data_IF_866111526713
#
_entry.id   IF_866111526713
#
_cell.length_a   1.000
_cell.length_b   1.000
_cell.length_c   1.000
_cell.angle_alpha   90.00
_cell.angle_beta   90.00
_cell.angle_gamma   90.00
#
_symmetry.space_group_name_H-M   'P 1'
#
loop_
_entity.id
_entity.type
_entity.pdbx_description
1 polymer ?
#
# COMPACT_ATOMS: atom_id res chain seq x y z
N UNK A 1 26.63 -3.71 -8.93
CA UNK A 1 24.87 -2.92 -8.98
C UNK A 1 24.04 -3.86 -8.21
N UNK A 2 23.16 -3.24 -7.89
CA UNK A 2 22.08 -4.01 -7.10
C UNK A 2 20.34 -3.92 -7.77
N UNK A 3 20.51 -5.48 -7.76
CA UNK A 3 18.38 -5.71 -8.17
C UNK A 3 17.76 -5.15 -6.85
N UNK A 4 17.08 -4.66 -6.48
CA UNK A 4 16.10 -4.37 -5.67
C UNK A 4 14.99 -4.76 -5.90
N UNK A 5 13.80 -5.75 -4.53
CA UNK A 5 12.97 -6.57 -4.94
C UNK A 5 12.16 -5.86 -3.79
N UNK A 6 11.00 -5.12 -3.45
CA UNK A 6 10.17 -4.63 -2.65
C UNK A 6 8.53 -5.31 -2.55
N UNK A 7 8.81 -6.57 -1.99
CA UNK A 7 7.42 -7.60 -1.63
C UNK A 7 6.11 -6.73 -1.64
N UNK A 8 5.18 -7.23 -1.91
CA UNK A 8 4.05 -7.05 -1.37
C UNK A 8 3.71 -6.94 -0.08
N UNK A 9 2.49 -6.42 0.38
CA UNK A 9 1.92 -6.96 1.74
C UNK A 9 1.34 -5.42 2.55
N UNK A 10 1.06 -4.54 1.55
CA UNK A 10 -0.15 -3.02 1.86
C UNK A 10 1.29 -2.18 3.24
N UNK A 11 0.46 -1.32 3.74
CA UNK A 11 1.58 -0.35 4.59
C UNK A 11 2.27 -0.76 5.63
N UNK A 12 2.22 -1.94 5.30
CA UNK A 12 3.08 -2.92 6.88
C UNK A 12 4.20 -2.75 6.46
N UNK A 13 4.38 -3.41 4.77
CA UNK A 13 5.67 -3.99 3.73
C UNK A 13 6.38 -2.40 3.06
N UNK A 14 5.14 -1.46 3.03
CA UNK A 14 5.89 -0.37 2.74
C UNK A 14 6.54 0.47 3.43
N UNK A 15 6.24 0.27 5.34
CA UNK A 15 7.08 0.79 6.33
C UNK A 15 8.27 0.20 6.60
N UNK A 16 8.10 -1.14 6.40
CA UNK A 16 9.58 -2.26 6.54
C UNK A 16 10.30 -1.85 5.21
N UNK A 17 10.22 -1.73 4.10
CA UNK A 17 10.85 -1.13 3.14
C UNK A 17 11.66 -0.08 3.67
N UNK A 18 11.15 0.61 3.67
CA UNK A 18 11.76 2.11 4.36
C UNK A 18 12.59 2.12 5.39
N UNK A 19 12.55 1.03 6.33
CA UNK A 19 13.63 0.86 7.16
C UNK A 19 15.06 0.12 6.45
N UNK A 20 14.76 -1.51 5.30
CA UNK A 20 15.49 -1.45 4.57
C UNK A 20 16.40 -0.70 3.73
N UNK A 21 15.58 0.62 3.26
CA UNK A 21 16.11 1.77 2.32
C UNK A 21 16.79 2.54 3.13
N UNK A 22 16.49 2.76 4.50
CA UNK A 22 17.63 3.71 5.15
C UNK A 22 18.79 2.83 5.78
N UNK A 23 18.53 1.91 5.98
CA UNK A 23 19.76 1.24 5.91
C UNK A 23 20.82 1.15 4.47
N UNK A 24 20.18 0.59 3.68
CA UNK A 24 21.12 0.75 2.09
C UNK A 24 21.86 2.17 2.23
N UNK A 25 20.90 3.08 2.18
CA UNK A 25 21.75 4.86 2.39
C UNK A 25 22.64 4.76 3.31
N UNK A 26 22.59 4.15 4.81
CA UNK A 26 23.64 4.61 5.57
C UNK A 26 24.78 4.22 4.87
N UNK A 27 24.90 2.85 4.57
CA UNK A 27 25.93 2.44 3.92
C UNK A 27 26.64 2.44 2.11
N UNK A 28 26.06 3.24 2.10
CA UNK A 28 26.67 4.07 0.57
C UNK A 28 25.83 3.12 -0.89
N UNK A 29 24.69 2.40 -0.31
CA UNK A 29 24.76 1.29 -1.35
C UNK A 29 23.10 1.37 -2.20
N UNK A 30 22.46 2.58 -1.37
CA UNK A 30 20.99 2.94 -2.18
C UNK A 30 21.65 3.79 -3.48
N UNK A 31 22.80 4.50 -3.76
CA UNK A 31 22.85 4.96 -4.72
C UNK A 31 23.68 3.69 -5.82
N UNK A 32 23.78 2.54 -5.25
CA UNK A 32 24.42 1.43 -6.49
C UNK A 32 22.73 0.66 -6.74
N UNK A 33 21.69 1.36 -6.19
CA UNK A 33 20.69 0.66 -7.11
C UNK A 33 20.57 1.06 -8.41
N UNK A 34 20.16 -0.20 -9.04
CA UNK A 34 20.01 -0.47 -11.14
C UNK A 34 18.80 -0.24 -11.21
N UNK A 35 18.01 -1.25 -10.41
CA UNK A 35 16.86 -1.58 -10.68
C UNK A 35 16.13 -1.67 -9.60
N UNK A 36 14.46 -1.58 -9.57
CA UNK A 36 14.02 -1.36 -8.32
C UNK A 36 12.46 -2.12 -8.60
N UNK A 37 12.17 -3.68 -8.36
CA UNK A 37 11.26 -3.93 -8.47
C UNK A 37 10.14 -4.02 -7.29
N UNK A 38 8.76 -3.21 -7.88
CA UNK A 38 8.23 -3.36 -6.33
C UNK A 38 6.38 -4.12 -6.65
N UNK A 39 5.69 -4.60 -5.95
CA UNK A 39 4.33 -5.47 -5.42
C UNK A 39 3.50 -4.30 -4.80
N UNK A 40 2.48 -4.12 -5.00
CA UNK A 40 1.42 -3.72 -4.08
C UNK A 40 1.67 -2.79 -3.25
N UNK A 41 1.71 -2.97 -1.35
CA UNK A 41 2.77 -2.52 -0.88
C UNK A 41 4.29 -1.71 -1.16
N UNK A 42 4.81 -2.17 -1.74
CA UNK A 42 6.24 -2.44 -2.11
C UNK A 42 6.24 -1.39 -3.20
N UNK A 43 5.31 -1.40 -4.09
CA UNK A 43 5.05 0.00 -5.49
C UNK A 43 4.55 1.26 -4.82
N UNK A 44 3.38 1.04 -3.49
CA UNK A 44 3.63 2.00 -3.15
C UNK A 44 4.45 2.93 -2.52
N UNK A 45 5.19 2.11 -1.79
CA UNK A 45 6.84 3.32 -1.42
C UNK A 45 7.73 3.27 -2.45
N UNK A 46 7.64 2.15 -2.78
CA UNK A 46 8.62 2.25 -4.25
C UNK A 46 8.60 3.33 -5.06
N UNK A 47 6.88 4.06 -5.79
CA UNK A 47 6.96 4.68 -6.63
C UNK A 47 7.24 5.97 -5.84
N UNK A 48 6.93 6.30 -4.13
CA UNK A 48 6.82 7.39 -3.61
C UNK A 48 8.31 7.99 -3.70
N UNK A 49 9.37 6.83 -2.67
CA UNK A 49 10.86 7.46 -2.65
C UNK A 49 11.22 7.76 -4.41
N UNK A 50 10.49 6.65 -5.20
CA UNK A 50 10.94 7.11 -6.44
C UNK A 50 10.68 8.65 -7.42
N UNK A 51 9.58 9.04 -7.08
CA UNK A 51 9.25 10.31 -7.43
C UNK A 51 10.22 11.65 -6.80
N UNK A 52 10.57 11.22 -5.60
CA UNK A 52 10.97 12.11 -4.80
C UNK A 52 12.53 12.15 -4.88
N UNK A 53 13.45 11.06 -5.27
CA UNK A 53 14.51 10.85 -6.41
C UNK A 53 14.41 11.53 -7.69
N UNK A 54 12.97 11.35 -8.42
CA UNK A 54 13.10 11.93 -9.77
C UNK A 54 13.57 13.45 -9.29
N UNK A 55 12.68 14.37 -8.53
CA UNK A 55 12.90 15.39 -7.64
C UNK A 55 14.34 16.15 -7.62
N UNK A 56 14.96 15.36 -7.17
CA UNK A 56 16.33 15.06 -6.81
C UNK A 56 17.30 15.73 -8.16
N UNK A 57 17.22 14.02 -8.73
CA UNK A 57 17.98 14.23 -10.32
C UNK A 57 17.86 15.15 -11.47
N UNK A 58 16.42 16.20 -10.63
CA UNK A 58 16.94 17.61 -11.81
C UNK A 58 17.62 18.47 -11.52
N UNK A 59 18.37 18.45 -10.50
CA UNK A 59 19.74 18.95 -10.09
C UNK A 59 21.23 18.94 -10.76
N UNK A 60 21.72 20.16 -11.32
CA UNK A 60 22.65 20.02 -12.18
C UNK A 60 23.64 19.82 -11.09
N UNK A 61 23.69 19.28 -10.07
CA UNK A 61 25.04 18.39 -10.06
C UNK A 61 25.11 16.87 -9.15
N UNK A 62 26.65 15.91 -8.54
CA UNK A 62 26.47 14.79 -8.56
C UNK A 62 25.95 14.89 -7.01
N UNK A 63 25.27 13.48 -6.72
CA UNK A 63 24.63 13.15 -5.43
C UNK A 63 25.17 12.40 -4.62
N UNK A 64 25.63 13.27 -3.57
CA UNK A 64 26.51 12.27 -2.53
C UNK A 64 25.60 11.39 -1.85
N UNK A 65 25.99 10.13 -0.92
CA UNK A 65 25.79 9.28 0.21
C UNK A 65 24.79 10.09 1.47
N UNK A 66 25.44 11.63 1.93
CA UNK A 66 24.74 12.44 2.63
C UNK A 66 22.80 13.04 1.78
N UNK A 67 23.06 13.46 0.45
CA UNK A 67 22.01 13.56 -0.12
C UNK A 67 20.60 12.46 -0.37
N UNK A 68 21.61 11.39 -0.05
CA UNK A 68 20.70 10.02 -0.72
C UNK A 68 19.99 9.71 0.71
N UNK A 69 20.56 10.00 2.00
CA UNK A 69 20.30 9.97 3.49
C UNK A 69 19.24 11.36 3.42
N UNK A 70 19.11 12.41 3.02
CA UNK A 70 18.65 13.30 3.85
C UNK A 70 17.59 13.36 2.77
N UNK A 71 17.27 12.68 0.98
CA UNK A 71 16.30 12.63 0.18
C UNK A 71 15.38 11.23 1.04
N UNK A 72 16.05 10.52 1.86
CA UNK A 72 15.30 9.10 2.76
C UNK A 72 14.98 9.92 4.02
N UNK A 73 15.10 10.51 4.60
CA UNK A 73 14.48 11.25 5.90
C UNK A 73 13.67 12.07 5.32
N UNK A 74 13.53 13.07 4.31
CA UNK A 74 12.11 13.12 3.87
C UNK A 74 10.84 12.35 3.08
N UNK A 75 11.52 11.66 2.81
CA UNK A 75 10.29 9.99 2.55
C UNK A 75 10.34 9.63 3.55
N UNK A 76 10.70 9.22 4.31
CA UNK A 76 10.01 8.94 5.93
C UNK A 76 9.15 9.97 6.27
N UNK A 77 9.57 11.22 6.63
CA UNK A 77 9.05 11.91 7.11
C UNK A 77 7.34 12.23 6.41
N UNK A 78 7.34 12.60 4.79
CA UNK A 78 5.98 12.84 3.99
C UNK A 78 5.35 11.28 4.17
N UNK A 79 5.78 10.25 4.30
CA UNK A 79 5.16 9.14 3.79
C UNK A 79 4.24 8.32 5.28
N UNK A 80 5.34 8.62 6.40
CA UNK A 80 4.80 8.50 7.42
C UNK A 80 3.22 9.36 7.85
N UNK A 81 3.54 10.90 7.72
CA UNK A 81 1.89 11.49 7.25
C UNK A 81 0.69 10.71 6.62
N UNK A 82 1.42 10.10 5.28
CA UNK A 82 0.44 10.30 4.52
C UNK A 82 -0.32 8.29 4.98
N UNK A 83 0.43 7.83 5.59
CA UNK A 83 0.30 6.33 6.17
C UNK A 83 -0.86 6.56 7.12
N UNK A 84 -0.83 7.94 8.22
CA UNK A 84 -1.50 8.01 8.90
C UNK A 84 -3.24 8.27 8.81
N UNK A 85 -3.40 8.64 7.09
CA UNK A 85 -4.40 8.93 6.70
C UNK A 85 -5.24 7.72 6.36
N UNK A 86 -6.50 7.22 6.33
CA UNK A 86 -7.38 6.08 6.75
C UNK A 86 -7.49 5.84 5.06
N UNK A 87 -7.06 5.53 4.23
CA UNK A 87 -6.73 5.07 2.76
C UNK A 87 -7.89 4.46 2.33
N UNK A 88 -8.24 3.11 3.62
CA UNK A 88 -9.19 2.17 3.17
C UNK A 88 -10.62 2.11 3.43
N UNK A 89 -10.68 3.39 4.54
CA UNK A 89 -12.18 3.05 5.30
C UNK A 89 -13.09 4.59 4.62
N UNK A 90 -12.09 5.19 3.78
CA UNK A 90 -12.40 6.13 2.66
C UNK A 90 -12.81 5.12 1.33
N UNK A 91 -12.62 4.58 0.87
CA UNK A 91 -12.72 3.39 -0.01
C UNK A 91 -14.03 2.55 0.28
N UNK A 92 -14.31 1.36 0.94
CA UNK A 92 -14.58 0.73 1.83
C UNK A 92 -16.39 1.05 1.85
N UNK A 93 -16.21 2.52 2.39
CA UNK A 93 -17.58 3.05 2.53
C UNK A 93 -18.88 2.95 1.38
N UNK A 94 -18.38 3.02 0.49
CA UNK A 94 -18.78 3.18 -1.48
C UNK A 94 -18.85 1.73 -1.98
N UNK A 95 -17.88 1.06 -1.92
CA UNK A 95 -18.01 -0.43 -2.67
C UNK A 95 -18.94 -1.74 -1.72
N UNK A 96 -19.66 -1.39 -1.02
CA UNK A 96 -20.57 -1.83 -0.83
C UNK A 96 -22.05 -1.60 -2.00
N UNK A 97 -21.87 -0.23 -2.09
CA UNK A 97 -23.28 -0.16 -2.73
C UNK A 97 -23.21 -1.07 -4.33
N UNK A 98 -21.99 -0.66 -4.74
CA UNK A 98 -21.74 -1.61 -6.34
C UNK A 98 -21.92 -3.09 -5.87
N UNK A 99 -21.65 -3.50 -5.03
CA UNK A 99 -21.84 -5.17 -4.82
C UNK A 99 -23.09 -5.57 -5.02
N UNK A 100 -24.30 -4.72 -4.45
CA UNK A 100 -25.90 -5.00 -4.31
C UNK A 100 -26.23 -4.32 -5.70
N UNK A 101 -25.78 -3.85 -6.38
CA UNK A 101 -26.31 -3.13 -7.57
C UNK A 101 -25.55 -3.35 -8.43
N UNK A 102 -25.93 -4.21 -9.78
CA UNK A 102 -24.67 -4.14 -11.02
C UNK A 102 -24.69 -2.75 -11.83
N UNK A 103 -22.88 -2.72 -12.11
CA UNK A 103 -22.71 -1.76 -12.61
C UNK A 103 -23.24 -0.59 -13.49
N UNK A 104 -24.26 -1.51 -14.70
CA UNK A 104 -25.09 -1.33 -15.76
C UNK A 104 -26.45 -0.42 -15.17
N UNK A 105 -26.34 -1.12 -13.74
CA UNK A 105 -27.98 -0.55 -13.50
C UNK A 105 -27.43 0.74 -12.61
N UNK A 106 -26.35 0.78 -11.86
CA UNK A 106 -25.88 2.07 -11.03
C UNK A 106 -25.62 2.97 -11.71
N UNK A 107 -24.90 3.08 -13.02
CA UNK A 107 -23.99 3.63 -14.57
C UNK A 107 -25.62 4.70 -14.82
N UNK A 108 -26.83 3.57 -15.25
CA UNK A 108 -28.03 4.62 -15.37
C UNK A 108 -28.82 5.63 -14.06
N UNK A 109 -28.53 4.90 -13.05
CA UNK A 109 -29.29 5.79 -12.11
C UNK A 109 -28.54 6.68 -11.58
N UNK A 110 -27.12 6.72 -11.38
CA UNK A 110 -26.12 7.83 -11.46
C UNK A 110 -26.35 8.99 -12.68
N UNK A 111 -26.28 8.28 -13.38
CA UNK A 111 -26.78 9.08 -14.95
C UNK A 111 -27.70 10.09 -14.74
N UNK A 112 -28.83 9.66 -14.65
CA UNK A 112 -30.47 9.92 -14.53
C UNK A 112 -30.32 11.30 -13.12
N UNK A 113 -29.13 10.95 -11.84
CA UNK A 113 -29.20 11.86 -11.13
C UNK A 113 -28.23 13.09 -11.22
N UNK A 114 -27.05 12.42 -12.26
CA UNK A 114 -26.37 13.64 -12.56
C UNK A 114 -27.07 14.60 -13.47
N UNK A 115 -27.99 14.27 -14.55
CA UNK A 115 -28.61 15.17 -15.00
C UNK A 115 -29.31 16.31 -13.97
N UNK A 116 -29.73 16.21 -12.88
CA UNK A 116 -30.43 16.86 -11.82
C UNK A 116 -29.68 17.69 -10.90
N UNK A 117 -28.26 16.87 -10.55
CA UNK A 117 -27.08 17.54 -10.19
C UNK A 117 -25.99 16.83 -10.49
N UNK A 118 -25.75 17.75 -11.63
CA UNK A 118 -24.25 18.15 -12.02
C UNK A 118 -23.02 17.65 -11.20
N UNK A 119 -22.58 18.16 -10.42
CA UNK A 119 -22.25 17.65 -9.18
C UNK A 119 -21.62 16.35 -8.65
N UNK A 120 -22.59 15.34 -8.51
CA UNK A 120 -22.33 14.28 -9.17
C UNK A 120 -22.31 13.03 -10.29
N UNK A 121 -21.43 13.25 -10.40
CA UNK A 121 -20.51 12.65 -11.97
C UNK A 121 -20.49 11.41 -11.87
N UNK A 122 -20.67 10.67 -12.92
CA UNK A 122 -20.82 9.20 -12.05
C UNK A 122 -19.26 8.70 -12.67
N UNK A 123 -18.76 9.20 -13.50
CA UNK A 123 -17.01 8.84 -14.00
C UNK A 123 -16.76 9.08 -12.53
N UNK A 124 -16.71 9.87 -11.54
CA UNK A 124 -15.96 9.93 -10.42
C UNK A 124 -16.68 8.80 -9.37
N UNK A 125 -17.57 8.85 -9.30
CA UNK A 125 -18.08 7.68 -8.69
C UNK A 125 -18.20 6.58 -8.44
N UNK A 126 -17.72 6.15 -10.22
CA UNK A 126 -17.50 4.63 -10.44
C UNK A 126 -15.86 4.39 -10.44
N UNK A 127 -14.86 5.74 -10.73
CA UNK A 127 -13.77 5.52 -10.51
C UNK A 127 -13.42 4.30 -9.50
N UNK A 128 -11.75 4.08 -9.41
CA UNK A 128 -11.60 3.68 -8.42
C UNK A 128 -11.31 4.60 -7.14
N UNK A 129 -11.27 3.98 -6.11
CA UNK A 129 -11.01 4.84 -4.92
C UNK A 129 -9.69 5.15 -4.46
N UNK A 130 -9.66 3.58 -4.58
CA UNK A 130 -7.80 3.35 -4.34
C UNK A 130 -7.21 4.04 -5.26
N UNK A 131 -7.24 4.23 -6.66
CA UNK A 131 -6.72 5.29 -7.34
C UNK A 131 -6.85 6.60 -7.38
N UNK A 132 -7.82 6.74 -6.41
CA UNK A 132 -7.97 9.00 -6.03
C UNK A 132 -7.69 8.78 -4.92
N UNK A 133 -7.20 7.97 -3.87
CA UNK A 133 -6.68 8.29 -2.81
C UNK A 133 -5.13 7.85 -2.98
N UNK A 134 -4.40 7.25 -3.69
CA UNK A 134 -2.93 7.32 -4.19
C UNK A 134 -2.67 8.76 -4.69
N UNK A 135 -3.63 9.20 -5.82
CA UNK A 135 -3.66 10.25 -6.53
C UNK A 135 -4.02 11.21 -5.57
N UNK A 136 -4.55 11.61 -4.93
CA UNK A 136 -4.65 12.55 -3.69
C UNK A 136 -3.47 13.16 -2.55
N UNK A 137 -2.67 12.03 -2.46
CA UNK A 137 -1.79 11.76 -1.28
C UNK A 137 -1.12 11.65 -1.60
N UNK A 138 -0.35 11.37 -2.77
CA UNK A 138 1.30 10.71 -2.81
C UNK A 138 1.34 11.11 -4.80
N UNK A 139 0.56 11.20 -5.35
CA UNK A 139 1.33 11.28 -6.90
C UNK A 139 0.32 12.48 -7.57
N UNK A 140 -0.64 13.55 -7.34
CA UNK A 140 -1.05 14.15 -7.81
C UNK A 140 -1.00 13.68 -9.72
N UNK A 141 -1.00 14.71 -10.09
CA UNK A 141 -0.86 14.45 -11.18
C UNK A 141 0.25 13.85 -12.03
N UNK A 142 0.89 13.31 -11.40
CA UNK A 142 2.25 12.82 -12.03
C UNK A 142 1.58 11.37 -12.99
N UNK A 143 2.61 11.73 -14.40
CA UNK A 143 2.35 10.40 -15.18
C UNK A 143 3.80 9.77 -15.63
N UNK A 144 3.60 8.77 -15.99
CA UNK A 144 4.88 7.56 -16.14
C UNK A 144 5.59 8.88 -16.48
N UNK A 145 5.70 9.33 -18.01
CA UNK A 145 6.83 10.10 -18.55
C UNK A 145 7.38 10.82 -17.55
N UNK A 146 7.10 11.62 -16.25
CA UNK A 146 7.66 12.64 -15.95
C UNK A 146 8.52 11.56 -14.94
N UNK A 147 8.63 10.57 -14.81
CA UNK A 147 9.65 9.26 -13.83
C UNK A 147 10.42 9.07 -14.89
N UNK A 148 10.31 9.57 -16.49
CA UNK A 148 11.33 9.23 -17.41
C UNK A 148 12.80 9.70 -17.60
N UNK A 149 12.55 10.61 -17.27
CA UNK A 149 13.61 11.87 -17.61
C UNK A 149 14.85 10.84 -17.07
N UNK A 150 16.03 11.24 -17.78
CA UNK A 150 17.88 10.87 -17.20
C UNK A 150 17.65 11.90 -16.58
N UNK A 151 18.69 11.86 -15.60
CA UNK A 151 19.45 12.70 -14.68
C UNK A 151 20.03 13.94 -15.52
N UNK A 152 20.22 15.16 -14.68
CA UNK A 152 20.36 16.15 -15.96
C UNK A 152 22.36 16.18 -15.49
N UNK A 153 22.56 16.02 -13.93
CA UNK A 153 23.90 15.60 -13.84
C UNK A 153 24.59 14.07 -14.56
N UNK A 154 25.11 14.04 -15.22
CA UNK A 154 25.47 12.72 -16.16
C UNK A 154 26.51 12.09 -15.24
N UNK A 155 26.89 11.91 -13.91
CA UNK A 155 27.72 11.05 -12.80
C UNK A 155 26.42 10.31 -12.10
N UNK A 156 24.89 11.03 -11.94
CA UNK A 156 23.78 10.54 -11.31
C UNK A 156 23.40 9.38 -11.87
N UNK A 157 23.04 8.19 -11.61
CA UNK A 157 22.40 6.67 -11.54
C UNK A 157 21.04 7.23 -11.14
N UNK A 158 20.09 7.00 -11.90
CA UNK A 158 18.84 6.58 -12.26
C UNK A 158 18.51 5.04 -12.49
N UNK A 159 18.27 4.50 -11.20
CA UNK A 159 17.67 3.34 -11.24
C UNK A 159 16.15 3.07 -12.22
N UNK A 160 16.08 1.89 -13.15
CA UNK A 160 14.48 1.75 -13.15
C UNK A 160 13.61 1.25 -12.14
N UNK A 161 12.98 1.73 -12.16
CA UNK A 161 11.75 1.63 -11.06
C UNK A 161 10.94 0.73 -12.29
N UNK A 162 10.42 -0.70 -11.36
CA UNK A 162 9.56 -1.32 -12.47
C UNK A 162 8.57 -1.91 -11.16
N UNK A 163 7.01 -1.75 -11.39
CA UNK A 163 5.64 -1.89 -10.90
C UNK A 163 5.23 -2.89 -11.68
N UNK A 164 4.91 -3.90 -10.54
CA UNK A 164 4.62 -5.24 -11.39
C UNK A 164 2.60 -5.46 -11.03
N UNK A 165 2.25 -5.63 -11.97
CA UNK A 165 0.47 -5.95 -11.68
C UNK A 165 0.82 -7.34 -12.76
N UNK A 166 -0.70 -7.72 -12.32
CA UNK A 166 -0.60 -9.13 -12.74
C UNK A 166 -2.76 -9.03 -13.85
N UNK A 167 -2.20 -9.25 -15.21
CA UNK A 167 -3.41 -9.41 -15.97
C UNK A 167 -4.64 -10.20 -15.94
N UNK A 168 -5.60 -10.12 -14.76
CA UNK A 168 -6.75 -10.81 -15.20
C UNK A 168 -7.07 -11.43 -16.24
N UNK A 169 -7.18 -10.72 -17.99
CA UNK A 169 -7.44 -11.64 -19.13
C UNK A 169 -6.87 -12.76 -19.32
N UNK A 170 -5.53 -13.04 -19.14
CA UNK A 170 -4.55 -13.90 -19.84
C UNK A 170 -3.73 -14.57 -18.32
N UNK A 171 -3.75 -14.07 -16.71
CA UNK A 171 -2.81 -14.49 -16.20
C UNK A 171 -1.52 -14.08 -16.17
N UNK A 172 -1.52 -13.41 -16.96
CA UNK A 172 0.50 -12.77 -17.35
C UNK A 172 0.92 -11.63 -16.27
N UNK A 173 1.83 -11.61 -16.16
CA UNK A 173 2.30 -10.41 -15.55
C UNK A 173 2.67 -9.34 -16.48
N UNK A 174 2.42 -8.03 -16.34
CA UNK A 174 2.59 -6.88 -16.61
C UNK A 174 3.82 -5.88 -15.99
N UNK A 175 4.61 -5.38 -16.40
CA UNK A 175 5.77 -5.07 -15.72
C UNK A 175 5.36 -3.32 -16.48
N UNK A 176 4.75 -2.48 -15.38
CA UNK A 176 4.66 -1.16 -16.03
C UNK A 176 6.60 -0.64 -15.56
N UNK A 177 7.40 -0.58 -16.45
CA UNK A 177 8.65 0.33 -16.78
C UNK A 177 9.11 1.82 -16.65
N UNK A 178 10.04 2.05 -15.88
CA UNK A 178 10.30 3.66 -15.86
C UNK A 178 11.44 3.85 -17.37
N UNK A 179 11.92 2.73 -17.54
CA UNK A 179 13.08 2.51 -18.92
C UNK A 179 12.23 2.19 -20.33
N UNK A 180 12.39 3.13 -21.05
CA UNK A 180 11.18 2.54 -21.98
C UNK A 180 11.99 1.57 -23.23
N UNK A 181 12.84 1.37 -23.11
CA UNK A 181 13.68 0.44 -23.59
C UNK A 181 14.33 -0.91 -23.05
N UNK A 182 13.41 -1.21 -22.15
CA UNK A 182 13.59 -1.85 -21.06
C UNK A 182 13.09 -3.45 -21.90
N UNK A 183 13.84 -4.48 -21.37
CA UNK A 183 13.82 -6.30 -21.77
C UNK A 183 12.24 -6.04 -21.85
N UNK A 184 11.69 -5.72 -20.23
CA UNK A 184 10.25 -6.01 -19.70
C UNK A 184 9.31 -5.13 -20.97
N UNK A 185 9.59 -3.97 -21.39
CA UNK A 185 8.29 -3.67 -22.27
C UNK A 185 8.34 -4.79 -23.91
N UNK A 186 9.49 -5.40 -24.38
CA UNK A 186 9.66 -6.43 -25.05
C UNK A 186 9.07 -7.48 -24.71
N UNK A 187 8.96 -8.23 -23.25
CA UNK A 187 8.03 -9.15 -23.02
C UNK A 187 6.65 -8.88 -22.98
N UNK A 188 6.13 -7.63 -22.10
CA UNK A 188 4.67 -6.60 -22.52
C UNK A 188 3.93 -6.71 -23.87
N UNK A 189 5.69 -6.48 -25.02
CA UNK A 189 4.70 -6.48 -26.30
C UNK A 189 4.06 -8.06 -26.91
N UNK A 190 5.32 -9.09 -26.48
CA UNK A 190 4.53 -10.17 -27.10
C UNK A 190 3.46 -10.78 -25.94
N UNK A 191 3.51 -10.42 -24.75
CA UNK A 191 2.43 -11.19 -23.84
C UNK A 191 0.86 -10.56 -24.38
N UNK A 192 1.12 -9.17 -24.27
CA UNK A 192 0.16 -8.15 -24.47
C UNK A 192 -0.61 -7.53 -25.20
N UNK A 193 1.04 -7.38 -26.71
CA UNK A 193 0.83 -6.33 -27.53
C UNK A 193 0.58 -5.05 -27.00
N UNK A 194 1.21 -4.56 -25.78
CA UNK A 194 1.63 -3.59 -25.11
C UNK A 194 3.06 -3.03 -25.07
N UNK A 195 2.94 -1.48 -26.19
CA UNK A 195 3.86 -1.02 -25.86
C UNK A 195 4.32 0.21 -25.08
N UNK A 196 5.88 0.73 -24.38
CA UNK A 196 6.37 1.48 -23.79
C UNK A 196 5.36 2.96 -24.23
N UNK A 197 5.26 3.60 -25.60
CA UNK A 197 5.19 4.69 -26.31
C UNK A 197 3.66 4.40 -25.44
N UNK A 198 2.88 3.89 -25.75
CA UNK A 198 1.47 3.56 -25.37
C UNK A 198 1.19 4.15 -24.18
N UNK A 199 1.87 3.96 -23.17
CA UNK A 199 2.02 4.32 -21.50
C UNK A 199 2.69 5.35 -20.99
N UNK A 200 2.90 6.36 -22.12
CA UNK A 200 3.60 7.48 -21.03
C UNK A 200 2.60 8.28 -20.54
N UNK A 201 1.62 8.46 -20.78
CA UNK A 201 0.74 8.89 -20.15
C UNK A 201 -0.11 8.47 -18.92
N UNK A 202 0.05 7.09 -18.88
CA UNK A 202 -0.72 6.51 -17.66
C UNK A 202 -0.29 7.43 -16.38
N UNK A 203 -0.93 8.22 -15.44
CA UNK A 203 -0.79 8.80 -14.32
C UNK A 203 -0.18 7.04 -13.17
N UNK A 204 0.67 7.68 -13.13
CA UNK A 204 1.23 6.66 -11.60
C UNK A 204 0.19 6.43 -10.40
N UNK A 205 -0.26 7.02 -10.49
CA UNK A 205 -1.39 6.66 -9.00
C UNK A 205 -2.28 5.90 -9.61
N UNK A 206 -2.22 4.89 -11.11
CA UNK A 206 -3.15 4.00 -11.71
C UNK A 206 -2.45 3.20 -11.70
N UNK A 207 -1.05 3.14 -11.63
CA UNK A 207 -0.21 1.98 -12.14
C UNK A 207 -0.08 1.86 -10.82
N UNK A 208 0.30 1.85 -9.70
CA UNK A 208 0.50 1.94 -8.62
C UNK A 208 -0.52 0.79 -7.79
N UNK A 209 -1.66 1.92 -7.89
CA UNK A 209 -3.13 0.94 -7.64
C UNK A 209 -3.47 -0.22 -8.38
N UNK A 210 -3.13 -0.21 -9.26
CA UNK A 210 -3.53 -1.77 -10.02
C UNK A 210 -2.18 -2.74 -9.07
N UNK A 211 -1.43 -2.73 -9.50
CA UNK A 211 0.11 -3.04 -8.24
C UNK A 211 -0.41 -3.50 -6.39
N UNK A 212 -1.68 -2.80 -6.47
CA UNK A 212 -1.71 -3.00 -5.18
C UNK A 212 -3.36 -3.38 -4.93
N UNK A 213 -3.71 -3.65 -5.92
CA UNK A 213 -5.94 -4.12 -6.10
C UNK A 213 -5.50 -5.04 -5.82
N UNK A 214 -5.82 -6.10 -4.46
CA UNK A 214 -6.12 -6.95 -4.08
C UNK A 214 -7.26 -7.73 -4.22
N UNK A 215 -7.46 -8.54 -5.07
CA UNK A 215 -8.61 -9.38 -5.58
C UNK A 215 -9.68 -9.48 -4.57
N UNK A 216 -10.97 -9.60 -4.54
CA UNK A 216 -11.82 -9.64 -4.07
C UNK A 216 -11.73 -8.09 -2.69
N UNK A 217 -11.01 -7.72 -2.55
CA UNK A 217 -10.48 -6.38 -1.99
C UNK A 217 -11.22 -5.23 -2.21
N UNK A 218 -10.90 -4.84 -3.67
CA UNK A 218 -11.32 -3.57 -4.56
C UNK A 218 -11.35 -4.40 -6.02
N UNK A 219 -12.23 -3.41 -6.77
CA UNK A 219 -12.15 -3.85 -8.27
C UNK A 219 -11.03 -3.60 -9.50
N UNK A 220 -10.95 -4.41 -9.66
CA UNK A 220 -9.39 -4.68 -10.82
C UNK A 220 -9.58 -3.18 -11.79
N UNK A 221 -8.66 -2.61 -11.63
CA UNK A 221 -8.21 -1.57 -11.94
C UNK A 221 -8.16 -1.26 -13.67
N UNK A 222 -8.62 -0.38 -14.21
CA UNK A 222 -8.73 -0.70 -16.02
C UNK A 222 -7.66 -0.15 -16.67
N UNK A 223 -6.59 -0.77 -17.11
CA UNK A 223 -5.44 -0.03 -17.77
C UNK A 223 -5.31 0.28 -19.38
N UNK A 224 -5.72 1.58 -19.29
CA UNK A 224 -5.59 1.51 -21.16
C UNK A 224 -4.81 1.14 -21.95
N UNK A 225 -4.44 1.16 -23.21
CA UNK A 225 -3.53 0.86 -24.07
C UNK A 225 -3.98 0.75 -25.46
N UNK A 226 -3.66 1.29 -26.20
CA UNK A 226 -4.78 2.29 -27.67
C UNK A 226 -5.77 2.67 -27.21
N UNK A 227 -6.78 1.70 -28.08
CA UNK A 227 -7.92 1.41 -28.41
C UNK A 227 -8.44 0.18 -27.26
N UNK A 228 -7.29 -0.36 -26.47
CA UNK A 228 -7.69 -1.53 -26.13
C UNK A 228 -7.68 -1.38 -24.33
N UNK A 229 -7.89 -1.59 -23.47
CA UNK A 229 -8.16 -1.94 -21.83
C UNK A 229 -7.95 -3.47 -21.33
N UNK A 230 -7.22 -3.46 -20.07
CA UNK A 230 -6.66 -4.47 -20.05
C UNK A 230 -7.05 -4.35 -18.26
N UNK A 231 -7.49 -5.19 -17.46
CA UNK A 231 -7.62 -5.34 -16.10
C UNK A 231 -6.68 -5.71 -15.16
N UNK A 232 -5.98 -4.99 -14.38
CA UNK A 232 -4.69 -5.23 -13.57
C UNK A 232 -5.49 -5.73 -12.46
N UNK A 233 -4.98 -6.35 -11.35
CA UNK A 233 -5.02 -6.59 -10.07
C UNK A 233 -3.62 -7.05 -9.13
N UNK A 234 -3.88 -7.15 -8.20
CA UNK A 234 -2.60 -6.97 -7.04
C UNK A 234 -1.22 -8.06 -8.00
N UNK A 235 0.26 -7.58 -7.77
CA UNK A 235 1.24 -8.28 -8.84
C UNK A 235 1.42 -9.09 -8.04
N UNK A 236 1.20 -9.65 -7.12
CA UNK A 236 1.35 -10.42 -5.56
C UNK A 236 0.60 -11.99 -5.95
N UNK A 237 -0.26 -11.72 -7.09
CA UNK A 237 -1.01 -13.12 -7.51
C UNK A 237 -0.05 -13.72 -8.28
N UNK A 238 0.88 -13.38 -8.52
CA UNK A 238 1.55 -14.19 -9.57
C UNK A 238 3.30 -14.08 -8.85
N UNK A 239 3.83 -13.32 -8.57
CA UNK A 239 5.07 -12.69 -8.00
C UNK A 239 4.77 -11.80 -6.59
N UNK A 240 4.89 -12.15 -5.68
CA UNK A 240 4.74 -11.34 -4.12
C UNK A 240 5.99 -10.87 -4.05
N UNK A 241 7.57 -11.03 -4.47
CA UNK A 241 8.55 -10.89 -4.11
C UNK A 241 9.07 -9.63 -4.67
N UNK A 242 8.55 -9.50 -6.29
CA UNK A 242 8.95 -8.95 -7.31
C UNK A 242 10.21 -9.07 -7.80
N UNK A 243 10.56 -10.27 -7.45
CA UNK A 243 11.97 -11.18 -8.06
C UNK A 243 12.20 -11.77 -9.44
N UNK A 244 10.51 -11.70 -9.78
CA UNK A 244 11.09 -12.30 -11.76
C UNK A 244 11.54 -10.68 -12.75
N UNK A 245 11.21 -9.95 -11.97
CA UNK A 245 11.13 -8.81 -13.40
C UNK A 245 13.27 -8.65 -13.39
N UNK A 246 13.37 -8.80 -11.72
CA UNK A 246 14.80 -8.65 -11.03
C UNK A 246 15.68 -9.49 -12.24
N UNK A 247 14.85 -10.86 -12.49
CA UNK A 247 15.81 -12.20 -12.87
C UNK A 247 16.10 -11.91 -14.71
N UNK A 248 14.80 -11.01 -15.09
CA UNK A 248 14.57 -10.68 -16.80
C UNK A 248 15.53 -9.80 -16.67
N UNK A 249 15.89 -8.54 -15.64
CA UNK A 249 16.88 -7.50 -15.79
C UNK A 249 18.71 -7.62 -15.62
N UNK A 250 18.60 -9.30 -14.80
CA UNK A 250 19.95 -9.67 -14.48
C UNK A 250 21.34 -9.44 -15.59
N UNK A 251 22.01 -9.25 -15.07
CA UNK A 251 23.66 -9.42 -15.77
C UNK A 251 24.36 -9.31 -14.78
N UNK A 252 25.56 -9.70 -15.14
CA UNK A 252 27.00 -10.33 -14.59
C UNK A 252 27.21 -9.16 -13.42
N UNK A 253 27.60 -9.99 -12.51
CA UNK A 253 27.74 -8.56 -11.29
C UNK A 253 26.71 -8.44 -10.96
N UNK A 254 25.97 -8.35 -10.78
CA UNK A 254 24.08 -7.67 -10.10
C UNK A 254 23.99 -8.50 -9.14
N UNK A 255 24.10 -8.05 -8.05
CA UNK A 255 23.99 -8.55 -6.81
C UNK A 255 22.46 -8.47 -6.59
N UNK A 256 21.56 -9.55 -6.06
CA UNK A 256 20.05 -8.97 -5.67
C UNK A 256 19.68 -8.96 -4.60
N UNK A 257 18.80 -8.29 -4.22
CA UNK A 257 18.50 -8.35 -2.57
C UNK A 257 17.18 -8.13 -2.88
N UNK A 258 16.50 -8.80 -1.74
CA UNK A 258 15.15 -9.25 -2.53
C UNK A 258 14.64 -8.92 -0.68
N UNK A 259 13.95 -7.57 -0.35
CA UNK A 259 13.25 -7.23 1.05
C UNK A 259 11.57 -8.06 0.93
N UNK A 260 11.85 -8.99 1.80
CA UNK A 260 10.03 -9.73 2.00
C UNK A 260 9.74 -9.72 2.99
N UNK A 261 8.76 -8.53 3.04
CA UNK A 261 7.80 -8.19 4.00
C UNK A 261 6.47 -9.24 3.95
N UNK A 262 6.22 -10.43 3.00
CA UNK A 262 5.24 -11.24 3.02
C UNK A 262 4.78 -11.70 4.38
N UNK A 263 3.82 -11.72 4.60
CA UNK A 263 2.77 -12.56 5.88
C UNK A 263 3.14 -13.83 5.70
N UNK A 264 3.79 -14.21 6.91
CA UNK A 264 3.05 -15.52 7.04
C UNK A 264 1.91 -16.34 6.87
N UNK A 265 1.48 -17.82 6.73
CA UNK A 265 0.21 -18.12 6.63
C UNK A 265 0.06 -18.36 8.31
N UNK A 266 -1.02 -18.08 7.89
CA UNK A 266 -1.59 -18.37 9.83
C UNK A 266 -2.01 -20.01 10.19
N UNK A 267 -2.13 -20.28 11.26
CA UNK A 267 -2.35 -21.54 11.31
C UNK A 267 -3.80 -21.32 11.76
N UNK A 268 -4.94 -21.79 10.89
CA UNK A 268 -6.25 -21.17 11.85
C UNK A 268 -7.10 -22.36 12.15
N UNK A 269 -8.18 -22.41 12.63
CA UNK A 269 -9.20 -23.72 12.45
C UNK A 269 -10.21 -23.28 11.35
N UNK A 270 -10.10 -24.80 10.50
CA UNK A 270 -10.91 -24.55 9.76
C UNK A 270 -12.60 -24.24 10.41
N UNK A 271 -12.89 -24.33 11.56
CA UNK A 271 -14.45 -24.39 11.65
C UNK A 271 -14.81 -22.84 11.74
N UNK A 272 -14.18 -21.80 11.94
CA UNK A 272 -14.09 -20.41 12.21
C UNK A 272 -13.59 -19.62 10.93
N UNK A 273 -13.56 -20.10 9.58
CA UNK A 273 -13.85 -19.64 8.29
C UNK A 273 -15.02 -19.59 7.54
N UNK A 274 -15.08 -18.59 7.07
CA UNK A 274 -16.42 -18.63 6.51
C UNK A 274 -16.39 -18.57 4.67
N UNK A 275 -16.85 -18.86 3.89
CA UNK A 275 -17.05 -18.53 2.21
C UNK A 275 -15.98 -17.80 1.41
N UNK A 276 -16.22 -16.44 2.37
CA UNK A 276 -15.33 -15.36 1.63
C UNK A 276 -13.73 -15.52 1.78
N UNK A 277 -13.66 -15.46 3.08
CA UNK A 277 -12.45 -15.58 4.21
C UNK A 277 -11.65 -17.12 3.56
N UNK A 278 -12.56 -18.03 3.22
CA UNK A 278 -11.98 -19.43 2.30
C UNK A 278 -11.29 -18.74 1.12
N UNK A 279 -11.55 -17.78 0.52
CA UNK A 279 -11.12 -17.18 -0.95
C UNK A 279 -10.21 -16.93 -0.60
N UNK A 280 -9.70 -16.01 -0.01
CA UNK A 280 -8.82 -15.05 1.04
C UNK A 280 -7.45 -16.00 1.61
N UNK A 281 -8.11 -16.92 2.00
CA UNK A 281 -7.15 -18.05 2.36
C UNK A 281 -6.86 -18.83 1.53
N UNK A 282 -7.42 -18.96 0.39
CA UNK A 282 -6.73 -19.49 -0.83
C UNK A 282 -5.51 -18.66 -1.90
N UNK A 283 -6.18 -17.76 -2.10
CA UNK A 283 -5.26 -16.63 -2.37
C UNK A 283 -3.78 -16.65 -1.45
N UNK A 284 -3.80 -16.33 -0.11
CA UNK A 284 -2.75 -16.59 0.76
C UNK A 284 -1.75 -17.59 0.76
N UNK A 285 -2.54 -19.01 0.47
CA UNK A 285 -1.56 -20.02 0.24
C UNK A 285 -1.03 -20.25 -0.85
N UNK A 286 -1.57 -19.80 -2.01
CA UNK A 286 -0.83 -19.67 -3.20
C UNK A 286 0.23 -18.76 -3.34
N UNK A 287 0.32 -17.64 -2.86
CA UNK A 287 1.36 -16.94 -3.05
C UNK A 287 2.34 -16.98 -1.81
N UNK A 288 2.22 -17.85 -0.77
CA UNK A 288 2.97 -18.47 0.22
C UNK A 288 4.04 -19.71 -0.43
N UNK A 289 3.50 -20.14 -1.43
CA UNK A 289 3.99 -21.48 -2.24
C UNK A 289 4.69 -20.89 -3.16
N UNK A 290 4.30 -19.63 -3.87
CA UNK A 290 5.13 -19.33 -4.85
C UNK A 290 6.33 -18.63 -4.06
N UNK A 291 6.39 -17.70 -3.09
CA UNK A 291 7.13 -17.45 -2.61
C UNK A 291 8.42 -18.20 -2.25
N UNK A 292 7.43 -19.76 -1.39
CA UNK A 292 8.64 -20.48 -0.48
C UNK A 292 9.46 -20.76 -1.74
N UNK A 293 8.93 -21.45 -3.06
CA UNK A 293 9.46 -21.92 -4.08
C UNK A 293 10.94 -21.43 -4.67
N UNK A 294 10.26 -19.62 -4.29
CA UNK A 294 11.46 -18.39 -5.46
C UNK A 294 12.37 -18.58 -4.40
N UNK A 295 12.62 -19.24 -3.17
CA UNK A 295 13.66 -18.65 -1.38
C UNK A 295 14.23 -19.45 -1.91
N UNK A 296 13.66 -20.94 -2.03
CA UNK A 296 14.70 -22.02 -2.21
C UNK A 296 15.35 -22.22 -3.16
N UNK A 297 14.80 -21.57 -4.17
CA UNK A 297 15.39 -21.72 -6.08
C UNK A 297 16.64 -20.52 -6.22
N UNK A 298 17.19 -20.03 -4.85
CA UNK A 298 17.94 -18.65 -5.41
C UNK A 298 18.85 -18.47 -4.08
N UNK A 299 20.21 -17.86 -4.92
CA UNK A 299 21.32 -17.34 -4.08
C UNK A 299 21.24 -16.05 -3.55
N UNK A 300 19.79 -15.15 -4.45
CA UNK A 300 19.79 -13.72 -3.85
C UNK A 300 19.80 -13.70 -2.31
N UNK A 301 20.33 -12.40 -2.00
CA UNK A 301 20.25 -11.79 -0.47
C UNK A 301 19.01 -11.30 0.09
N UNK A 302 18.49 -12.11 0.99
CA UNK A 302 17.05 -11.86 1.28
C UNK A 302 17.31 -11.10 2.95
N UNK A 303 16.11 -9.95 2.85
CA UNK A 303 15.83 -9.96 4.08
C UNK A 303 14.57 -9.72 4.36
N UNK A 304 14.59 -10.33 5.47
CA UNK A 304 12.90 -10.88 5.85
C UNK A 304 12.82 -10.41 7.61
N UNK A 305 11.51 -10.52 8.41
CA UNK A 305 11.18 -10.56 9.43
C UNK A 305 10.52 -11.53 9.81
N UNK A 306 11.27 -13.07 9.18
CA UNK A 306 10.70 -14.16 9.73
C UNK A 306 11.66 -14.69 10.33
N UNK A 307 12.51 -14.46 10.23
CA UNK A 307 13.56 -15.11 11.19
C UNK A 307 13.80 -14.08 12.68
N UNK A 308 14.95 -14.64 13.30
CA UNK A 308 15.23 -13.90 14.53
C UNK A 308 16.18 -12.40 14.34
N UNK A 309 15.58 -11.36 14.64
CA UNK A 309 16.49 -10.31 14.29
C UNK A 309 17.27 -9.93 15.45
N UNK A 310 18.84 -9.70 15.41
CA UNK A 310 19.48 -8.88 16.70
C UNK A 310 19.35 -7.77 17.06
N UNK A 311 19.03 -7.70 18.32
CA UNK A 311 18.65 -6.11 19.25
C UNK A 311 17.10 -5.54 18.58
N UNK A 312 16.44 -6.82 18.68
CA UNK A 312 14.66 -6.34 18.28
C UNK A 312 13.49 -7.66 19.54
N UNK A 313 12.81 -7.37 20.66
CA UNK A 313 12.56 -8.52 21.08
C UNK A 313 11.67 -9.20 21.13
N UNK A 314 11.29 -10.57 20.82
CA UNK A 314 10.85 -11.51 20.02
C UNK A 314 9.41 -11.40 19.87
N UNK A 315 8.96 -10.65 20.96
CA UNK A 315 6.91 -10.31 20.96
C UNK A 315 6.92 -9.42 19.80
N UNK A 316 8.06 -8.03 20.12
CA UNK A 316 7.71 -6.87 19.07
C UNK A 316 8.06 -7.60 17.82
N UNK A 317 8.54 -8.61 17.27
CA UNK A 317 9.10 -8.96 16.04
C UNK A 317 7.88 -10.21 15.59
N UNK A 318 6.90 -10.60 16.68
CA UNK A 318 5.89 -11.54 16.35
C UNK A 318 4.78 -10.24 15.96
N UNK A 319 4.90 -9.42 16.69
CA UNK A 319 3.47 -8.16 16.68
C UNK A 319 4.14 -7.43 14.77
N UNK A 320 5.20 -7.32 14.34
CA UNK A 320 5.79 -6.62 13.55
C UNK A 320 5.27 -7.64 12.03
N UNK A 321 5.80 -9.05 12.38
CA UNK A 321 5.05 -9.61 11.27
C UNK A 321 3.71 -10.39 11.19
N UNK A 322 2.90 -10.04 12.23
CA UNK A 322 1.34 -9.93 12.18
C UNK A 322 0.74 -9.56 11.55
N UNK A 323 1.02 -7.74 11.86
CA UNK A 323 0.18 -6.95 11.95
C UNK A 323 -0.59 -6.90 10.47
N UNK A 324 -1.54 -6.08 10.57
CA UNK A 324 -2.13 -5.99 9.09
C UNK A 324 -1.61 -5.51 8.42
N UNK A 325 -2.18 -5.68 6.88
CA UNK A 325 -1.65 -5.60 5.84
C UNK A 325 -2.64 -4.89 4.59
N UNK A 326 -3.59 -4.48 5.49
CA UNK A 326 -4.35 -3.54 5.13
C UNK A 326 -4.01 -2.03 4.81
N UNK A 327 -4.92 -1.03 3.95
CA UNK A 327 -4.59 0.46 3.88
C UNK A 327 -5.03 1.16 5.29
N UNK A 328 -5.21 0.41 5.98
CA UNK A 328 -6.17 0.99 7.25
C UNK A 328 -4.97 2.23 7.37
N UNK A 329 -5.11 3.23 8.18
CA UNK A 329 -3.92 4.13 8.82
C UNK A 329 -3.26 3.14 10.28
N UNK A 330 -1.92 3.96 9.74
CA UNK A 330 -0.97 3.21 11.18
C UNK A 330 -0.15 4.39 11.78
N UNK A 331 -0.61 3.83 13.25
CA UNK A 331 -0.02 4.89 14.40
C UNK A 331 1.53 4.93 14.14
N UNK A 332 1.86 6.42 14.70
CA UNK A 332 3.39 6.57 14.62
C UNK A 332 4.39 5.88 14.84
N UNK A 333 3.98 5.13 15.96
CA UNK A 333 4.46 3.75 17.06
C UNK A 333 4.67 2.60 15.97
N UNK A 334 3.17 2.33 14.83
CA UNK A 334 3.68 1.12 14.22
C UNK A 334 4.16 1.68 13.35
N UNK A 335 3.99 2.64 12.47
CA UNK A 335 5.37 2.84 11.89
C UNK A 335 6.97 2.67 11.45
N UNK A 336 6.98 3.75 12.76
CA UNK A 336 8.49 3.93 13.49
C UNK A 336 9.07 2.13 13.70
N UNK A 337 7.90 1.07 14.57
CA UNK A 337 8.54 -0.34 14.63
C UNK A 337 8.95 -0.94 13.66
N UNK A 338 8.12 -0.64 12.33
CA UNK A 338 8.00 -1.86 11.48
C UNK A 338 9.61 -0.99 10.94
N UNK A 339 10.27 0.44 10.65
CA UNK A 339 10.75 0.60 9.92
C UNK A 339 11.87 0.12 10.41
N UNK A 340 12.40 0.38 12.13
CA UNK A 340 13.37 -0.08 12.73
C UNK A 340 13.61 -1.67 12.79
N UNK A 341 12.33 -2.29 12.53
CA UNK A 341 12.39 -3.87 12.50
C UNK A 341 13.25 -3.88 10.90
N UNK A 342 12.77 -3.36 9.79
CA UNK A 342 13.60 -3.70 8.48
C UNK A 342 15.45 -3.22 8.39
N UNK A 343 15.40 -2.35 9.24
CA UNK A 343 16.44 -1.66 9.54
C UNK A 343 17.51 -2.48 9.96
N UNK A 344 17.39 -3.06 10.94
CA UNK A 344 17.65 -4.35 11.83
C UNK A 344 17.74 -5.49 11.17
N UNK A 345 16.61 -5.87 10.81
CA UNK A 345 17.10 -6.88 9.42
C UNK A 345 17.88 -7.01 8.75
N UNK A 346 18.59 -5.69 8.27
CA UNK A 346 18.87 -5.40 7.11
C UNK A 346 20.92 -6.13 7.11
N UNK A 347 21.06 -5.79 8.44
CA UNK A 347 22.35 -5.66 8.87
C UNK A 347 23.78 -6.68 8.27
N UNK A 348 23.00 -7.98 8.77
CA UNK A 348 24.51 -9.13 7.94
C UNK A 348 24.45 -8.92 6.71
N UNK A 349 22.75 -8.85 5.93
CA UNK A 349 22.81 -8.97 4.67
C UNK A 349 23.66 -7.66 3.76
N UNK A 350 23.48 -6.54 4.27
CA UNK A 350 24.55 -5.44 3.40
C UNK A 350 26.05 -5.91 3.65
N UNK A 351 26.43 -6.99 4.69
CA UNK A 351 27.92 -7.25 4.69
C UNK A 351 28.02 -8.03 3.39
N UNK A 352 26.98 -8.73 3.11
CA UNK A 352 26.85 -9.75 1.80
C UNK A 352 26.84 -9.43 0.55
N UNK A 353 26.16 -8.02 0.72
CA UNK A 353 26.07 -7.01 -0.65
C UNK A 353 27.21 -6.29 -0.92
N UNK A 354 28.03 -6.29 0.25
CA UNK A 354 29.48 -5.42 -0.30
C UNK A 354 31.02 -6.43 -0.61
N UNK A 355 30.59 -7.82 0.07
CA UNK A 355 31.80 -9.17 -0.38
C UNK A 355 33.07 -8.82 0.57
N UNK A 356 33.23 -10.14 0.69
CA UNK A 356 34.49 -10.18 1.94
C UNK A 356 35.53 -9.15 1.60
N UNK A 357 35.70 -8.45 0.36
CA UNK A 357 37.45 -8.18 0.10
C UNK A 357 37.39 -6.43 -0.06
N UNK A 358 36.92 -5.70 0.75
CA UNK A 358 37.58 -4.90 1.33
C UNK A 358 37.93 -4.30 2.51
N UNK A 359 39.28 -5.09 3.31
CA UNK A 359 39.74 -4.54 4.45
C UNK A 359 40.24 -3.74 4.96
N UNK A 360 39.57 -2.43 3.84
CA UNK A 360 39.76 -0.92 5.10
C UNK A 360 38.31 -0.98 5.15
N UNK A 361 38.23 -1.11 6.73
CA UNK A 361 36.96 -0.29 7.22
C UNK A 361 37.31 1.19 7.58
N UNK A 362 36.55 1.83 5.92
CA UNK A 362 36.87 3.30 6.29
C UNK A 362 35.79 3.47 7.61
N UNK A 363 36.29 4.19 8.56
CA UNK A 363 36.20 4.38 9.68
C UNK A 363 34.84 4.39 9.89
N UNK A 364 34.39 3.66 11.25
CA UNK A 364 33.03 3.80 11.69
C UNK A 364 32.47 4.55 11.89
N UNK A 365 31.51 5.23 11.01
CA UNK A 365 30.81 6.47 10.61
C UNK A 365 29.84 5.72 11.43
N UNK A 366 29.36 6.42 12.67
CA UNK A 366 28.34 5.53 13.28
C UNK A 366 27.02 5.69 12.68
N UNK A 367 26.57 4.55 12.89
CA UNK A 367 25.77 3.56 12.22
C UNK A 367 24.28 4.64 12.79
N UNK A 368 23.73 4.94 11.67
CA UNK A 368 22.99 6.39 11.54
C UNK A 368 22.10 6.17 12.86
N UNK A 369 21.99 6.87 13.63
CA UNK A 369 21.59 7.40 15.14
C UNK A 369 20.12 8.64 14.75
N UNK A 370 20.28 9.02 13.48
CA UNK A 370 19.75 9.98 12.74
C UNK A 370 18.43 9.85 12.52
N UNK A 371 18.22 8.41 11.69
CA UNK A 371 16.74 8.47 11.73
C UNK A 371 15.77 8.86 12.78
N UNK A 372 14.37 9.55 11.88
CA UNK A 372 13.71 9.44 13.02
C UNK A 372 12.84 8.72 13.98
N UNK A 373 12.41 6.85 13.03
CA UNK A 373 12.44 6.07 13.99
C UNK A 373 12.92 5.31 15.03
N UNK A 374 14.58 5.42 15.05
CA UNK A 374 15.94 5.39 16.12
C UNK A 374 15.32 5.63 17.27
N UNK A 375 13.98 6.23 17.57
CA UNK A 375 13.06 6.92 18.94
C UNK A 375 12.88 6.05 19.46
N UNK A 376 12.32 4.54 18.80
CA UNK A 376 11.48 3.71 19.09
C UNK A 376 12.40 2.33 19.53
N UNK A 377 13.53 2.73 19.26
CA UNK A 377 14.90 1.41 19.71
C UNK A 377 14.45 1.09 21.15
N UNK A 378 14.49 1.85 21.89
CA UNK A 378 14.64 1.59 23.26
C UNK A 378 13.17 0.27 23.94
N UNK A 379 12.10 0.56 23.20
CA UNK A 379 10.69 -0.09 22.99
C UNK A 379 10.82 -1.32 22.40
N UNK A 380 11.48 -1.12 21.12
CA UNK A 380 11.71 -2.66 20.52
C UNK A 380 12.44 -3.48 21.33
N UNK A 381 13.68 -2.77 21.96
CA UNK A 381 14.77 -3.85 22.42
C UNK A 381 14.02 -4.37 23.88
N UNK A 382 13.24 -3.55 24.29
CA UNK A 382 13.11 -4.17 25.80
C UNK A 382 11.20 -3.45 25.70
N UNK A 383 10.27 -4.27 25.33
CA UNK A 383 8.82 -3.09 25.49
C UNK A 383 8.43 -3.34 26.74
N UNK A 384 7.16 -2.24 26.85
CA UNK A 384 6.94 -1.73 27.84
C UNK A 384 5.40 -1.91 27.06
N UNK A 385 4.40 -2.22 28.63
CA UNK A 385 2.82 -2.67 28.45
C UNK A 385 2.69 -2.04 27.23
N UNK A 386 2.45 -0.67 27.64
CA UNK A 386 2.04 0.29 26.76
C UNK A 386 1.94 0.60 25.54
N UNK A 387 3.21 0.42 25.01
CA UNK A 387 4.20 -0.02 23.84
C UNK A 387 3.28 -1.15 22.79
N UNK A 388 3.15 -2.52 23.92
CA UNK A 388 2.59 -3.39 23.23
C UNK A 388 1.28 -3.15 22.73
N UNK A 389 0.78 -2.74 23.69
CA UNK A 389 -1.20 -2.22 23.28
C UNK A 389 -1.06 -1.42 22.15
N UNK A 390 0.04 -0.31 22.04
CA UNK A 390 -0.09 0.51 20.79
C UNK A 390 0.40 -0.50 19.39
N UNK A 391 1.37 -1.04 19.69
CA UNK A 391 1.92 -2.44 18.32
C UNK A 391 0.66 -3.77 18.02
N UNK A 392 -0.30 -3.69 19.47
CA UNK A 392 -1.17 -5.02 19.59
C UNK A 392 -2.75 -4.73 19.34
N UNK A 393 -3.23 -3.44 18.73
CA UNK A 393 -4.56 -2.81 18.73
C UNK A 393 -5.41 -3.78 17.90
N UNK A 394 -5.84 -4.62 18.54
CA UNK A 394 -6.86 -5.98 18.03
C UNK A 394 -6.90 -5.76 16.32
N UNK A 395 -6.69 -6.66 15.66
CA UNK A 395 -7.01 -6.25 14.24
C UNK A 395 -8.30 -6.99 14.53
N UNK A 396 -9.15 -6.25 13.89
CA UNK A 396 -10.95 -6.35 13.24
C UNK A 396 -10.43 -7.38 12.46
N UNK A 397 -11.43 -8.56 12.38
CA UNK A 397 -11.30 -9.83 11.52
C UNK A 397 -11.48 -8.89 10.00
N UNK A 398 -10.74 -9.27 9.12
CA UNK A 398 -10.61 -8.82 7.41
C UNK A 398 -11.33 -8.63 7.03
N UNK A 399 -12.66 -9.33 7.37
CA UNK A 399 -14.34 -9.19 7.43
C UNK A 399 -14.36 -9.50 8.50
N UNK A 400 -15.06 -8.56 9.13
CA UNK A 400 -16.46 -8.53 10.58
C UNK A 400 -17.61 -7.89 9.60
N UNK A 401 -18.29 -8.89 9.20
CA UNK A 401 -19.86 -8.47 9.10
C UNK A 401 -20.22 -7.78 10.38
N UNK A 402 -20.42 -6.66 10.57
CA UNK A 402 -21.30 -6.01 11.98
C UNK A 402 -21.76 -6.76 12.50
N UNK A 403 -21.39 -7.66 13.14
CA UNK A 403 -22.32 -8.09 14.44
C UNK A 403 -23.72 -7.00 14.73
N UNK A 404 -24.88 -7.79 14.56
CA UNK A 404 -26.03 -6.75 14.65
C UNK A 404 -26.39 -6.31 16.46
N UNK A 405 -25.68 -5.14 16.43
CA UNK A 405 -25.75 -4.96 17.62
C UNK A 405 -27.06 -4.25 17.55
N UNK A 406 -27.50 -3.92 18.99
CA UNK A 406 -28.71 -3.22 18.87
C UNK A 406 -28.79 -1.74 18.47
N UNK A 407 -27.85 -1.24 18.46
CA UNK A 407 -28.09 -0.30 17.06
C UNK A 407 -28.33 -0.30 15.85
N UNK A 408 -28.07 -1.72 14.95
CA UNK A 408 -28.26 -2.64 13.92
C UNK A 408 -29.61 -3.07 13.94
N UNK A 409 -30.07 -3.50 14.95
CA UNK A 409 -31.37 -4.06 14.75
C UNK A 409 -32.07 -2.81 15.03
N UNK A 410 -32.01 -1.67 15.89
CA UNK A 410 -32.79 -0.93 15.56
C UNK A 410 -33.19 -0.07 14.28
N UNK A 411 -32.09 0.17 13.73
CA UNK A 411 -31.71 0.95 12.21
C UNK A 411 -32.49 -0.12 11.36
N UNK A 412 -32.45 -1.37 11.33
CA UNK A 412 -33.01 -2.05 10.75
C UNK A 412 -34.57 -1.79 10.89
N UNK A 413 -34.85 -2.37 12.13
CA UNK A 413 -36.60 -2.08 12.32
C UNK A 413 -37.33 -0.63 12.21
N UNK A 414 -36.37 0.13 12.37
CA UNK A 414 -36.76 1.68 11.95
C UNK A 414 -36.97 1.96 10.28
N UNK A 415 -35.83 0.68 9.52
CA UNK A 415 -35.78 0.67 7.83
C UNK A 415 -37.17 0.07 7.28
N UNK A 416 -37.65 -0.98 8.46
CA UNK A 416 -38.56 -2.09 7.72
C UNK A 416 -39.93 -1.11 8.23
N UNK A 417 -40.14 -0.35 8.93
CA UNK A 417 -41.12 0.18 9.74
C UNK A 417 -41.21 1.75 8.77
N UNK A 418 -40.21 2.03 8.21
CA UNK A 418 -40.10 3.18 6.66
C UNK A 418 -40.88 2.76 6.26
N UNK A 419 -40.62 1.73 5.46
CA UNK A 419 -41.09 0.40 4.27
C UNK A 419 -42.23 0.63 3.99
N UNK A 420 -42.80 -0.31 5.26
CA UNK A 420 -43.91 -0.39 5.67
C UNK A 420 -44.86 1.10 5.75
N UNK A 421 -44.28 2.17 6.13
CA UNK A 421 -44.75 3.74 6.11
C UNK A 421 -45.23 3.75 4.29
N UNK A 422 -43.98 3.88 3.78
CA UNK A 422 -44.22 4.08 2.50
C UNK A 422 -45.17 3.42 1.80
N UNK A 423 -44.55 1.65 1.84
CA UNK A 423 -46.20 0.81 1.14
C UNK A 423 -47.01 1.42 2.11
N UNK A 424 -47.80 1.53 2.79
CA UNK A 424 -49.02 2.31 3.10
C UNK A 424 -49.57 3.34 2.13
N UNK A 425 -48.70 4.49 2.47
CA UNK A 425 -48.58 5.61 1.67
C UNK A 425 -48.84 5.49 0.12
N UNK A 426 -48.11 4.81 -0.67
CA UNK A 426 -47.98 4.37 -1.86
C UNK A 426 -49.59 3.45 -2.29
N UNK A 427 -50.10 2.69 -1.49
CA UNK A 427 -51.21 1.86 -1.63
C UNK A 427 -52.78 2.96 -1.10
N UNK A 428 -52.37 3.70 -0.14
CA UNK A 428 -53.72 4.35 -0.06
C UNK A 428 -53.46 6.22 -0.76
N UNK A 429 -52.56 6.35 -1.48
CA UNK A 429 -52.61 8.20 -1.56
C UNK A 429 -51.86 8.13 -2.86
N UNK A 430 -51.61 7.16 -3.43
CA UNK A 430 -50.48 6.83 -4.44
C UNK A 430 -49.11 6.98 -4.95
N UNK A 431 -48.12 6.75 -5.20
CA UNK A 431 -46.84 6.60 -5.63
C UNK A 431 -46.29 8.23 -5.05
N UNK A 432 -46.71 8.95 -5.79
CA UNK A 432 -46.24 10.67 -5.93
C UNK A 432 -46.51 11.16 -4.40
N UNK A 433 -47.31 10.87 -3.80
CA UNK A 433 -47.45 11.76 -2.24
C UNK A 433 -46.90 10.80 -1.63
N UNK A 434 -46.61 8.87 -1.29
CA UNK A 434 -45.12 8.74 -0.83
C UNK A 434 -43.43 8.90 -1.39
N UNK A 435 -43.40 9.31 -2.52
CA UNK A 435 -42.65 9.80 -2.76
C UNK A 435 -42.01 11.01 -1.80
N UNK A 436 -43.16 12.06 -2.20
CA UNK A 436 -42.99 13.35 -1.14
C UNK A 436 -42.99 13.12 0.13
N UNK A 437 -43.70 12.64 1.09
CA UNK A 437 -43.59 12.59 2.60
C UNK A 437 -42.45 11.01 3.16
N UNK A 438 -41.89 10.41 2.22
CA UNK A 438 -41.06 9.38 2.51
C UNK A 438 -39.72 9.50 1.88
N UNK A 439 -39.64 9.85 0.54
CA UNK A 439 -38.50 9.95 -0.42
C UNK A 439 -38.20 11.56 0.25
N UNK A 440 -38.53 12.82 0.07
CA UNK A 440 -38.06 13.92 -0.20
C UNK A 440 -37.58 14.88 1.56
N UNK A 441 -38.67 14.49 1.88
CA UNK A 441 -38.25 15.36 3.35
C UNK A 441 -37.12 14.49 4.19
N UNK A 442 -37.60 13.47 4.49
CA UNK A 442 -36.36 12.95 5.66
C UNK A 442 -35.03 12.55 4.70
N UNK A 443 -34.80 12.17 3.85
CA UNK A 443 -33.54 12.57 2.88
C UNK A 443 -32.91 13.76 3.16
N UNK A 444 -33.85 15.13 2.87
CA UNK A 444 -33.27 16.17 3.44
C UNK A 444 -32.62 16.37 4.78
N UNK A 445 -33.47 15.79 5.54
CA UNK A 445 -33.30 16.17 6.81
C UNK A 445 -31.91 15.21 7.26
N UNK A 446 -32.30 14.10 6.74
CA UNK A 446 -30.92 12.86 7.33
C UNK A 446 -29.75 13.61 6.74
N UNK A 447 -29.65 13.79 5.64
CA UNK A 447 -28.47 14.58 4.48
C UNK A 447 -27.99 16.12 5.09
N UNK A 448 -28.54 16.70 5.60
CA UNK A 448 -27.95 17.91 6.61
C UNK A 448 -27.66 16.76 7.86
N UNK A 449 -27.83 16.44 8.62
CA UNK A 449 -27.64 16.27 9.84
C UNK A 449 -26.37 15.12 9.67
N UNK A 450 -26.34 14.38 8.35
CA UNK A 450 -25.16 13.37 8.05
C UNK A 450 -24.27 14.55 7.65
N UNK A 451 -24.35 15.21 7.01
CA UNK A 451 -23.17 16.83 6.56
C UNK A 451 -22.93 17.19 8.24
N UNK A 452 -23.22 17.45 8.96
CA UNK A 452 -22.99 18.00 10.28
C UNK A 452 -22.31 17.28 11.20
N UNK A 453 -22.68 15.69 11.21
CA UNK A 453 -22.02 14.62 12.42
C UNK A 453 -20.66 14.38 10.98
N UNK A 454 -20.35 13.92 9.83
CA UNK A 454 -19.54 13.77 9.31
C UNK A 454 -18.30 14.84 9.11
N UNK A 455 -18.33 15.84 9.50
CA UNK A 455 -17.75 16.71 9.75
C UNK A 455 -17.12 17.26 10.79
N UNK A 456 -17.87 16.87 12.11
CA UNK A 456 -17.72 16.77 13.34
C UNK A 456 -16.68 15.46 14.01
N UNK A 457 -16.82 14.22 12.91
CA UNK A 457 -15.84 12.81 13.25
C UNK A 457 -14.52 13.03 12.51
N UNK A 458 -14.98 14.08 11.01
CA UNK A 458 -13.42 14.26 10.81
C UNK A 458 -12.44 14.59 11.25
N UNK A 459 -12.58 16.05 12.38
CA UNK A 459 -12.42 16.49 13.37
C UNK A 459 -11.46 15.83 14.11
N UNK A 460 -12.09 14.63 14.97
CA UNK A 460 -11.64 13.89 16.11
C UNK A 460 -10.55 12.87 15.73
N UNK A 461 -10.10 12.15 14.81
CA UNK A 461 -9.68 11.44 14.21
C UNK A 461 -7.81 11.42 14.29
N UNK A 462 -7.41 12.64 14.59
CA UNK A 462 -6.13 12.91 14.00
C UNK A 462 -4.87 12.26 14.55
N UNK A 463 -4.94 11.99 15.74
CA UNK A 463 -3.71 11.29 16.59
C UNK A 463 -4.48 10.11 17.81
N UNK A 464 -4.31 9.09 17.36
CA UNK A 464 -3.71 7.90 17.67
C UNK A 464 -2.27 7.62 17.75
N UNK A 465 -1.86 7.08 18.91
CA UNK A 465 -0.56 6.48 19.15
C UNK A 465 0.65 7.38 18.80
N UNK A 466 0.79 8.58 19.00
CA UNK A 466 2.48 8.98 18.57
C UNK A 466 2.77 8.80 19.65
N UNK A 467 4.82 8.89 19.26
CA UNK A 467 5.72 8.81 20.22
C UNK A 467 5.47 9.54 21.41
N UNK A 468 4.66 10.93 21.09
CA UNK A 468 4.68 12.01 22.14
C UNK A 468 3.51 11.43 23.58
N UNK A 469 2.83 10.88 23.17
CA UNK A 469 1.59 10.04 23.86
C UNK A 469 2.38 8.64 24.72
N UNK A 470 3.05 7.95 23.72
CA UNK A 470 4.13 6.89 24.75
C UNK A 470 4.93 7.61 25.75
N UNK A 471 5.13 8.74 25.66
CA UNK A 471 6.56 9.29 26.48
C UNK A 471 5.78 9.77 27.67
N UNK A 472 4.22 10.51 27.42
CA UNK A 472 3.88 10.88 28.46
C UNK A 472 3.36 9.44 29.52
N UNK A 473 2.92 8.43 29.15
CA UNK A 473 2.62 7.55 29.87
C UNK A 473 3.44 7.22 30.23
N UNK A 474 4.33 6.45 30.08
CA UNK A 474 5.86 6.42 30.60
C UNK A 474 6.56 7.22 31.50
N UNK A 475 6.25 7.99 31.58
CA UNK A 475 6.94 9.27 32.49
C UNK A 475 5.85 9.02 34.09
N UNK A 476 4.89 8.92 33.95
CA UNK A 476 3.84 8.71 34.59
C UNK A 476 3.71 7.16 35.39
N UNK A 477 4.05 6.29 35.02
CA UNK A 477 4.54 4.93 35.27
C UNK A 477 5.53 4.87 36.07
N UNK A 478 6.20 5.75 36.17
CA UNK A 478 8.06 5.82 37.04
C UNK A 478 7.62 6.91 37.73
N UNK A 479 7.07 7.83 37.60
CA UNK A 479 6.46 8.93 39.08
C UNK A 479 5.73 7.93 40.07
#
# INVERSE_FOLDING_TARGET
MIGLALSGGGYRASLFHLGVMARLADEGLLKEVHAISTVSGGSIVGAFYYKMLCEELRNDRPLTDQDYRDLMQRVIREFVAVVQEDLRNRVVITGGISRLVPEPILKRLLWLVHKVVPALNPAVILDSKLEQGMRALMFQTTVLRDLMDSPVHPENRKPELILNTSILENGQPLFISTNPTSLLWRQNERNHAIRADEMLNLPVSKAVAASACVPGLFNPITIPFGDRMVHGVDGGVLDNLGGHAIQLLWQEGMSVLLSDASKPLRIENYVEVDSVESFFRIQDLFMSAIRDLRIEGTDDTIVDMRKEIPGIDPTVRTLAVTMRTDLNAFSEVEAYSLMYVGYCASGQQMDKLQGESTGERASAKKVGEDWPFMSIRSYVQKPTPEYLVLMGQKSKKRFSVPNLTLSHAVSLSYLLLYLAVFIYIWVHHGVYEAIWYVGFIPVLLVSLGGVLFLQRHVAKGKRKGTMASLKEQSDFVNA
#
